data_IF_270969377200
#
_entry.id   IF_270969377200
#
_cell.length_a   1.000
_cell.length_b   1.000
_cell.length_c   1.000
_cell.angle_alpha   90.00
_cell.angle_beta   90.00
_cell.angle_gamma   90.00
#
_symmetry.space_group_name_H-M   'P 1'
#
loop_
_entity.id
_entity.type
_entity.pdbx_description
1 polymer ?
#
# COMPACT_ATOMS: atom_id res chain seq x y z
N UNK A 1 -2.02 8.61 2.27
CA UNK A 1 -1.04 8.93 1.15
C UNK A 1 -0.09 7.47 1.06
N UNK A 2 -0.09 6.15 1.54
CA UNK A 2 0.60 5.44 1.11
C UNK A 2 0.34 4.69 0.01
N UNK A 3 -1.34 4.99 -0.51
CA UNK A 3 -2.19 5.14 -2.12
C UNK A 3 -1.31 5.58 -2.97
N UNK A 4 -1.12 6.78 -2.98
CA UNK A 4 -0.45 7.90 -3.88
C UNK A 4 0.53 7.36 -3.73
N UNK A 5 1.41 6.72 -3.07
CA UNK A 5 3.31 5.96 -2.96
C UNK A 5 3.14 5.22 -3.99
N UNK A 6 1.78 4.06 -4.13
CA UNK A 6 1.91 2.91 -4.99
C UNK A 6 2.22 3.13 -6.05
N UNK A 7 1.31 4.18 -6.61
CA UNK A 7 0.42 4.72 -7.91
C UNK A 7 2.18 5.34 -8.55
N UNK A 8 3.08 5.84 -7.70
CA UNK A 8 3.98 6.39 -8.44
C UNK A 8 4.90 5.44 -8.64
N UNK A 9 5.43 4.31 -7.79
CA UNK A 9 6.60 3.37 -7.62
C UNK A 9 5.88 2.18 -6.78
N UNK A 10 5.58 1.16 -7.24
CA UNK A 10 4.76 -0.25 -7.17
C UNK A 10 5.89 -0.21 -5.79
N UNK A 11 5.16 -0.69 -5.10
CA UNK A 11 5.83 -1.28 -3.60
C UNK A 11 6.07 -0.15 -2.42
N UNK A 12 6.16 1.52 -2.67
CA UNK A 12 6.52 2.21 -2.10
C UNK A 12 5.73 2.31 -0.76
N UNK A 13 4.57 2.15 -1.45
CA UNK A 13 3.39 2.32 -0.26
C UNK A 13 2.98 1.11 0.99
N UNK A 14 3.95 0.16 0.31
CA UNK A 14 3.95 -1.25 1.30
C UNK A 14 5.56 -0.96 2.15
N UNK A 15 6.12 -0.35 2.26
CA UNK A 15 7.26 0.11 2.72
C UNK A 15 6.67 1.44 3.72
N UNK A 16 6.17 2.12 3.49
CA UNK A 16 5.28 3.12 4.11
C UNK A 16 4.57 2.84 5.23
N UNK A 17 3.51 1.95 5.04
CA UNK A 17 2.91 1.72 5.84
C UNK A 17 3.45 0.69 6.52
N UNK A 18 4.85 0.24 6.51
CA UNK A 18 5.58 -1.27 7.46
C UNK A 18 5.16 -2.47 6.82
N UNK A 19 4.48 -2.56 5.71
CA UNK A 19 4.13 -4.03 5.24
C UNK A 19 5.22 -4.46 4.98
N UNK A 20 6.57 -5.03 5.56
CA UNK A 20 7.23 -5.50 4.73
C UNK A 20 7.76 -6.83 3.93
N UNK A 21 6.84 -8.03 4.58
CA UNK A 21 6.59 -9.00 3.76
C UNK A 21 5.85 -9.15 2.90
N UNK A 22 4.97 -8.19 2.93
CA UNK A 22 4.35 -7.56 1.43
C UNK A 22 5.01 -7.44 0.73
N UNK A 23 5.85 -6.45 0.67
CA UNK A 23 6.82 -5.56 -0.02
C UNK A 23 7.64 -6.70 -0.52
N UNK A 24 8.13 -7.62 -0.23
CA UNK A 24 9.10 -8.63 -1.17
C UNK A 24 8.56 -9.03 -2.25
N UNK A 25 7.00 -10.11 -2.09
CA UNK A 25 5.94 -10.44 -3.41
C UNK A 25 6.08 -9.66 -4.41
N UNK A 26 5.48 -8.23 -3.97
CA UNK A 26 5.32 -7.27 -4.50
C UNK A 26 7.06 -6.37 -5.80
N UNK A 27 7.98 -6.58 -4.87
CA UNK A 27 9.34 -6.33 -5.49
C UNK A 27 9.76 -7.43 -6.72
N UNK A 28 9.60 -8.45 -6.18
CA UNK A 28 9.55 -9.31 -7.13
C UNK A 28 9.01 -9.80 -8.25
N UNK A 29 7.75 -9.17 -8.19
CA UNK A 29 6.87 -8.78 -9.81
C UNK A 29 7.10 -8.12 -10.12
N UNK A 30 7.85 -6.75 -9.63
CA UNK A 30 7.75 -5.76 -10.83
C UNK A 30 9.36 -5.88 -11.01
N UNK A 31 10.41 -6.52 -10.55
CA UNK A 31 11.57 -7.06 -10.94
C UNK A 31 11.20 -8.45 -12.10
N UNK A 32 10.12 -8.96 -12.06
CA UNK A 32 9.71 -9.63 -13.26
C UNK A 32 9.14 -9.63 -14.47
N UNK A 33 8.26 -8.70 -14.15
CA UNK A 33 7.89 -7.90 -15.52
C UNK A 33 8.44 -7.04 -15.74
N UNK A 34 9.79 -6.74 -15.41
CA UNK A 34 10.69 -5.49 -16.09
C UNK A 34 11.49 -6.66 -17.08
N UNK A 35 11.75 -7.37 -16.44
CA UNK A 35 12.55 -8.44 -17.32
C UNK A 35 11.71 -9.67 -18.12
N UNK A 36 10.59 -9.36 -17.86
CA UNK A 36 9.51 -9.59 -19.10
C UNK A 36 9.51 -8.63 -20.67
N UNK A 37 9.03 -7.38 -19.94
CA UNK A 37 9.02 -6.45 -20.82
C UNK A 37 10.89 -6.43 -21.80
N UNK A 38 11.55 -6.49 -21.06
CA UNK A 38 12.96 -6.13 -21.61
C UNK A 38 13.50 -7.77 -22.07
N UNK A 39 12.11 -8.89 -22.36
CA UNK A 39 12.79 -9.82 -23.89
C UNK A 39 12.09 -9.60 -24.54
N UNK A 40 10.92 -8.36 -24.84
CA UNK A 40 9.95 -8.03 -26.14
C UNK A 40 10.11 -6.68 -26.51
N UNK A 41 10.72 -5.93 -25.62
CA UNK A 41 11.13 -4.35 -25.71
C UNK A 41 12.70 -4.55 -26.36
N UNK A 42 13.32 -4.06 -27.80
CA UNK A 42 14.94 -4.32 -27.85
C UNK A 42 14.98 -3.04 -27.30
N UNK A 43 16.91 -3.00 -26.74
CA UNK A 43 17.30 -2.35 -26.30
C UNK A 43 17.96 -1.32 -27.20
N UNK A 44 17.76 0.12 -27.39
CA UNK A 44 18.20 1.32 -28.20
C UNK A 44 19.80 0.95 -28.39
N UNK A 45 20.05 1.32 -29.21
CA UNK A 45 21.70 1.14 -29.95
C UNK A 45 22.14 2.48 -29.32
N UNK A 46 21.54 3.78 -28.99
CA UNK A 46 22.22 4.93 -28.29
C UNK A 46 21.38 5.49 -27.29
N UNK A 47 21.68 6.12 -26.47
CA UNK A 47 20.92 6.49 -25.22
C UNK A 47 20.68 7.93 -25.35
N UNK A 48 19.60 8.42 -25.85
CA UNK A 48 19.08 9.17 -26.59
C UNK A 48 17.65 9.77 -25.82
N UNK A 49 17.19 10.93 -26.34
CA UNK A 49 15.96 11.34 -25.71
C UNK A 49 14.74 11.01 -27.27
N UNK A 50 15.01 11.14 -28.04
CA UNK A 50 14.55 10.35 -28.97
C UNK A 50 14.38 8.95 -28.96
N UNK A 51 15.56 7.71 -28.70
CA UNK A 51 15.06 6.38 -28.38
C UNK A 51 14.57 5.98 -27.47
N UNK A 52 14.45 7.02 -26.34
CA UNK A 52 13.51 6.52 -25.06
C UNK A 52 12.25 6.98 -25.91
N UNK A 53 11.79 8.17 -26.69
CA UNK A 53 10.07 7.92 -27.10
C UNK A 53 9.95 6.83 -27.65
N UNK A 54 10.67 6.69 -28.61
CA UNK A 54 10.56 5.29 -30.05
C UNK A 54 10.48 3.87 -28.69
N UNK A 55 11.44 3.83 -28.13
CA UNK A 55 10.96 2.52 -27.33
C UNK A 55 9.84 2.32 -25.90
N UNK A 56 9.03 3.75 -25.75
CA UNK A 56 7.78 4.17 -25.36
C UNK A 56 6.44 3.68 -26.14
N UNK A 57 7.19 4.31 -27.39
CA UNK A 57 6.17 3.65 -28.38
C UNK A 57 6.03 1.76 -29.07
N UNK A 58 7.22 1.27 -28.81
CA UNK A 58 7.90 0.02 -28.87
C UNK A 58 6.84 -0.57 -27.60
N UNK A 59 6.57 -0.04 -27.07
CA UNK A 59 6.02 -0.70 -25.85
C UNK A 59 4.60 -1.67 -25.90
N UNK A 60 4.42 -2.87 -25.96
CA UNK A 60 3.16 -4.09 -26.24
C UNK A 60 1.93 -4.11 -25.37
N UNK A 61 0.92 -3.99 -26.06
CA UNK A 61 -0.49 -3.51 -25.42
C UNK A 61 -0.51 -4.02 -24.17
N UNK A 62 -0.08 -5.69 -24.31
CA UNK A 62 -0.11 -6.21 -23.30
C UNK A 62 0.60 -6.45 -21.85
N UNK A 63 2.06 -5.35 -22.32
CA UNK A 63 2.90 -5.11 -21.73
C UNK A 63 2.18 -3.62 -20.56
N UNK A 64 1.62 -2.87 -21.48
CA UNK A 64 0.47 -1.71 -20.72
C UNK A 64 0.00 -2.03 -19.70
N UNK A 65 -1.12 -3.30 -20.54
CA UNK A 65 -2.26 -3.97 -19.27
C UNK A 65 -1.68 -4.62 -18.03
N UNK A 66 -0.96 -5.14 -18.06
CA UNK A 66 -0.15 -6.08 -17.26
C UNK A 66 0.89 -4.99 -16.65
N UNK A 67 1.20 -3.98 -17.00
CA UNK A 67 1.94 -3.12 -16.14
C UNK A 67 0.94 -2.47 -14.96
N UNK A 68 -0.05 -1.81 -15.73
CA UNK A 68 -1.36 -0.59 -14.97
C UNK A 68 -1.92 -1.97 -14.09
N UNK A 69 -2.18 -3.16 -14.36
CA UNK A 69 -3.33 -3.97 -13.27
C UNK A 69 -2.58 -4.37 -12.49
N UNK A 70 -1.07 -4.65 -12.51
CA UNK A 70 -0.51 -4.88 -11.32
C UNK A 70 -0.46 -3.52 -10.40
N UNK A 71 0.13 -2.20 -10.98
CA UNK A 71 -0.34 -1.05 -10.18
C UNK A 71 -1.51 -0.96 -9.34
N UNK A 72 -2.66 -1.39 -10.38
CA UNK A 72 -4.11 -1.30 -9.42
C UNK A 72 -4.55 -2.05 -8.49
N UNK A 73 -3.80 -3.22 -8.58
CA UNK A 73 -3.62 -4.33 -7.77
C UNK A 73 -2.80 -3.64 -6.27
N UNK A 74 -1.74 -3.41 -6.79
CA UNK A 74 -0.72 -2.83 -5.99
C UNK A 74 -1.19 -1.77 -4.96
N UNK A 75 -1.94 -0.78 -5.68
CA UNK A 75 -2.94 0.01 -4.66
C UNK A 75 -3.90 -0.36 -4.16
N UNK A 76 -4.81 -1.28 -4.24
CA UNK A 76 -5.66 -2.04 -3.39
C UNK A 76 -5.66 -2.79 -2.69
N UNK A 77 -4.33 -3.37 -2.87
CA UNK A 77 -3.62 -3.87 -1.46
C UNK A 77 -2.61 -3.59 -0.72
N UNK A 78 -2.64 -1.93 -0.93
CA UNK A 78 -2.47 -1.03 0.23
C UNK A 78 -3.28 -0.17 0.57
N UNK A 79 -4.89 -0.18 0.29
CA UNK A 79 -5.70 0.30 0.22
C UNK A 79 -6.52 -0.67 1.63
N UNK A 80 -6.26 -1.87 1.59
CA UNK A 80 -6.98 -2.86 2.22
C UNK A 80 -5.95 -2.78 3.54
N UNK A 81 -4.93 -2.88 3.28
CA UNK A 81 -4.28 -2.77 4.78
C UNK A 81 -4.21 -1.62 6.02
N UNK A 82 -4.88 -0.39 4.88
CA UNK A 82 -4.72 0.59 5.94
C UNK A 82 -6.33 0.61 6.10
N UNK A 83 -7.01 0.52 5.91
CA UNK A 83 -8.30 0.13 5.99
C UNK A 83 -8.79 -0.92 6.95
N UNK A 84 -7.69 -2.11 7.12
CA UNK A 84 -8.17 -2.93 7.99
C UNK A 84 -7.04 -2.56 9.27
N UNK A 85 -6.33 -1.51 9.53
CA UNK A 85 -5.46 -0.97 10.56
C UNK A 85 -7.05 0.50 11.41
N UNK A 86 -7.66 0.51 9.88
CA UNK A 86 -8.58 1.55 10.76
C UNK A 86 -9.70 0.89 11.32
N UNK A 87 -10.02 -0.50 11.29
CA UNK A 87 -10.93 -1.48 11.92
C UNK A 87 -10.45 -1.81 13.32
N UNK A 88 -9.37 -1.98 12.99
CA UNK A 88 -8.68 -2.32 14.67
C UNK A 88 -8.13 -1.63 15.73
N UNK A 89 -8.16 -0.33 15.33
CA UNK A 89 -7.80 0.73 16.00
C UNK A 89 -9.74 1.20 16.78
N UNK A 90 -10.42 -0.03 16.74
CA UNK A 90 -12.34 0.17 17.06
C UNK A 90 -11.72 -1.29 18.16
N UNK A 91 -10.95 -2.08 17.72
CA UNK A 91 -11.35 -3.31 18.82
C UNK A 91 -10.19 -3.10 20.02
N UNK A 92 -9.12 -2.78 20.13
CA UNK A 92 -8.13 -2.73 20.81
C UNK A 92 -8.54 -1.51 21.85
N UNK A 93 -9.60 -0.26 21.70
CA UNK A 93 -10.04 0.35 22.47
C UNK A 93 -10.66 -0.18 23.93
N UNK A 94 -9.32 0.20 24.71
CA UNK A 94 -9.52 -0.30 26.26
C UNK A 94 -11.12 -0.10 26.61
N UNK A 95 -12.05 -0.88 26.62
CA UNK A 95 -13.18 -1.01 27.15
C UNK A 95 -13.59 -0.84 27.95
N UNK A 96 -14.57 0.86 28.87
CA UNK A 96 -14.97 0.28 30.13
C UNK A 96 -16.10 -1.02 30.38
N UNK A 97 -15.65 -1.74 31.59
CA UNK A 97 -16.15 -3.01 31.70
C UNK A 97 -17.48 -3.12 32.00
N UNK A 98 -18.21 -1.87 32.63
CA UNK A 98 -19.49 -1.97 32.77
C UNK A 98 -20.03 -1.33 32.28
N UNK A 99 -20.28 -0.41 30.68
CA UNK A 99 -20.70 -0.05 29.82
C UNK A 99 -20.48 -0.53 28.37
N UNK A 100 -18.84 -0.83 28.31
CA UNK A 100 -18.57 -1.75 27.25
C UNK A 100 -18.03 -0.24 26.05
N UNK A 101 -18.08 0.90 26.33
CA UNK A 101 -17.78 2.20 25.58
C UNK A 101 -16.02 2.39 25.63
N UNK A 102 -15.49 2.39 24.25
CA UNK A 102 -14.36 2.64 24.14
C UNK A 102 -13.39 4.15 25.20
N UNK A 103 -12.52 4.05 25.64
CA UNK A 103 -12.12 4.87 26.53
C UNK A 103 -10.38 4.91 26.32
N UNK A 104 -9.83 4.56 25.52
CA UNK A 104 -8.41 4.75 24.62
C UNK A 104 -7.93 6.39 24.57
N UNK A 105 -8.69 7.24 24.55
CA UNK A 105 -8.38 8.81 24.27
C UNK A 105 -8.32 9.23 25.34
N UNK A 106 -8.88 8.40 26.54
CA UNK A 106 -9.18 9.04 28.17
C UNK A 106 -8.33 7.55 29.38
N UNK A 107 -7.02 7.68 29.24
CA UNK A 107 -6.65 6.88 29.55
C UNK A 107 -5.68 7.22 31.06
N UNK A 108 -6.00 8.69 30.59
CA UNK A 108 -5.56 9.51 32.19
C UNK A 108 -6.76 9.84 33.21
N UNK A 109 -7.52 8.99 32.68
CA UNK A 109 -9.07 9.50 34.05
C UNK A 109 -8.87 8.11 34.55
N UNK A 110 -9.15 8.78 36.08
CA UNK A 110 -9.76 7.64 36.58
C UNK A 110 -11.14 7.00 37.08
N UNK A 111 -11.82 7.63 35.73
CA UNK A 111 -13.20 7.13 35.56
C UNK A 111 -13.68 7.26 34.34
N UNK A 112 -14.52 6.65 33.88
CA UNK A 112 -15.16 6.85 32.65
C UNK A 112 -16.04 7.90 32.27
N UNK A 113 -15.78 8.61 31.45
CA UNK A 113 -17.01 9.50 30.88
C UNK A 113 -18.44 9.87 30.85
N UNK A 114 -18.21 8.31 30.12
CA UNK A 114 -19.71 7.74 29.68
C UNK A 114 -20.69 7.61 30.47
N UNK A 115 -19.89 6.70 31.42
CA UNK A 115 -20.95 6.07 32.64
C UNK A 115 -20.52 6.24 34.42
N UNK A 116 -19.59 6.96 34.23
CA UNK A 116 -18.99 7.49 35.74
C UNK A 116 -18.43 6.07 36.51
N UNK A 117 -18.25 5.17 35.89
CA UNK A 117 -17.56 3.93 36.22
C UNK A 117 -16.15 4.59 36.80
N UNK A 118 -15.80 4.14 38.24
CA UNK A 118 -14.22 4.17 38.26
C UNK A 118 -13.41 2.87 37.29
N UNK A 119 -12.12 3.70 36.92
CA UNK A 119 -11.59 2.70 36.62
C UNK A 119 -9.79 3.36 37.17
N UNK A 120 -9.32 1.68 37.77
CA UNK A 120 -8.80 0.99 38.57
C UNK A 120 -6.97 1.08 37.71
#
# INVERSE_FOLDING_TARGET
MAVLLTLFIPGLGHLYVRAYYRAIPWFVLVVAVTAWIATVVPAPETVSVASLVEMSQAIPIEAQVVSTSMTLVAALDVYLIVQMEEGSVGEDATRCPSCGKDIEEFEDLDFCPWCTERLE
#
